data_IF_224484404310
#
_entry.id   IF_224484404310
#
_cell.length_a   1.000
_cell.length_b   1.000
_cell.length_c   1.000
_cell.angle_alpha   90.00
_cell.angle_beta   90.00
_cell.angle_gamma   90.00
#
_symmetry.space_group_name_H-M   'P 1'
#
loop_
_entity.id
_entity.type
_entity.pdbx_description
1 polymer ?
#
# COMPACT_ATOMS: atom_id res chain seq x y z
N UNK A 1 -35.64 49.01 16.11
CA UNK A 1 -35.19 48.96 14.34
C UNK A 1 -34.71 47.67 14.83
N UNK A 2 -35.28 46.78 13.93
CA UNK A 2 -35.87 46.09 12.40
C UNK A 2 -34.02 45.41 12.35
N UNK A 3 -34.13 44.60 12.08
CA UNK A 3 -34.60 43.29 11.43
C UNK A 3 -33.78 43.68 10.51
N UNK A 4 -33.00 43.22 9.60
CA UNK A 4 -33.01 42.82 7.84
C UNK A 4 -32.52 41.89 8.02
N UNK A 5 -33.03 40.22 7.75
CA UNK A 5 -32.88 39.06 7.12
C UNK A 5 -33.35 39.08 5.96
N UNK A 6 -32.44 38.29 5.13
CA UNK A 6 -32.83 38.20 3.30
C UNK A 6 -32.12 37.07 3.39
N UNK A 7 -31.85 36.23 1.60
CA UNK A 7 -33.07 34.96 2.00
C UNK A 7 -32.14 34.13 1.60
N UNK A 8 -33.19 32.65 1.52
CA UNK A 8 -32.14 31.81 1.34
C UNK A 8 -32.54 30.69 -0.08
N UNK A 9 -31.57 30.20 -1.36
CA UNK A 9 -31.86 30.38 -2.31
C UNK A 9 -32.87 28.51 -2.82
N UNK A 10 -34.27 29.03 -2.92
CA UNK A 10 -34.99 28.47 -3.75
C UNK A 10 -34.72 26.76 -4.16
N UNK A 11 -35.50 26.11 -3.82
CA UNK A 11 -35.92 24.67 -4.88
C UNK A 11 -36.65 24.57 -6.02
N UNK A 12 -36.39 24.55 -6.99
CA UNK A 12 -37.19 24.42 -8.15
C UNK A 12 -37.17 22.59 -8.95
N UNK A 13 -38.74 22.51 -8.43
CA UNK A 13 -38.74 21.10 -8.94
C UNK A 13 -38.77 20.73 -10.40
N UNK A 14 -39.37 19.24 -10.71
CA UNK A 14 -39.85 19.06 -12.20
C UNK A 14 -38.99 18.62 -13.16
N UNK A 15 -39.04 17.72 -13.90
CA UNK A 15 -39.32 16.61 -14.68
C UNK A 15 -39.21 15.03 -14.65
N UNK A 16 -40.59 14.99 -14.97
CA UNK A 16 -40.78 12.93 -14.39
C UNK A 16 -40.55 12.36 -16.07
N UNK A 17 -39.65 11.62 -15.82
CA UNK A 17 -40.27 9.99 -17.04
C UNK A 17 -40.44 10.07 -18.01
N UNK A 18 -39.72 9.34 -18.64
CA UNK A 18 -40.23 8.00 -19.98
C UNK A 18 -39.33 7.14 -19.80
N UNK A 19 -39.88 5.93 -19.80
CA UNK A 19 -39.88 4.71 -20.12
C UNK A 19 -39.67 4.35 -21.37
N UNK A 20 -38.18 3.83 -21.91
CA UNK A 20 -38.18 2.50 -22.84
C UNK A 20 -38.27 1.26 -22.77
N UNK A 21 -39.09 0.38 -23.19
CA UNK A 21 -38.54 -0.95 -22.54
C UNK A 21 -38.06 -1.81 -23.81
N UNK A 22 -36.86 -2.52 -24.04
CA UNK A 22 -36.88 -3.25 -25.34
C UNK A 22 -36.22 -4.84 -24.68
N UNK A 23 -37.20 -5.82 -24.32
CA UNK A 23 -36.78 -6.95 -24.49
C UNK A 23 -35.90 -7.87 -24.92
N UNK A 24 -35.40 -8.99 -24.84
CA UNK A 24 -34.96 -9.88 -25.12
C UNK A 24 -33.53 -10.81 -25.14
N UNK A 25 -34.24 -12.53 -24.82
CA UNK A 25 -33.00 -13.69 -25.08
C UNK A 25 -31.87 -13.61 -23.91
N UNK A 26 -32.78 -14.59 -22.88
CA UNK A 26 -32.23 -15.64 -22.53
C UNK A 26 -30.56 -16.71 -23.45
N UNK A 27 -29.62 -16.64 -22.89
CA UNK A 27 -28.96 -17.95 -23.53
C UNK A 27 -28.07 -18.40 -22.39
N UNK A 28 -28.81 -19.61 -21.59
CA UNK A 28 -27.79 -20.79 -20.80
C UNK A 28 -26.62 -21.01 -21.50
N UNK A 29 -25.29 -21.01 -20.84
CA UNK A 29 -25.01 -22.18 -21.59
C UNK A 29 -23.29 -22.60 -19.73
N UNK A 30 -23.83 -23.78 -19.39
CA UNK A 30 -23.01 -24.76 -18.04
C UNK A 30 -21.86 -25.26 -19.24
N UNK A 31 -20.83 -25.64 -18.80
CA UNK A 31 -19.55 -26.82 -18.77
C UNK A 31 -18.07 -25.95 -18.70
N UNK A 32 -17.97 -26.95 -17.94
CA UNK A 32 -16.49 -27.00 -17.64
C UNK A 32 -15.34 -27.43 -19.08
N UNK A 33 -14.26 -26.88 -19.60
CA UNK A 33 -13.11 -27.12 -20.31
C UNK A 33 -12.60 -26.47 -20.34
N UNK A 34 -11.47 -25.99 -19.56
CA UNK A 34 -10.18 -25.49 -19.23
C UNK A 34 -9.00 -26.30 -18.74
N UNK A 35 -8.79 -27.70 -18.98
CA UNK A 35 -7.32 -28.16 -18.83
C UNK A 35 -6.92 -29.22 -20.25
N UNK A 36 -6.18 -28.57 -20.53
CA UNK A 36 -5.49 -28.90 -21.66
C UNK A 36 -3.96 -28.06 -22.01
N UNK A 37 -2.53 -28.13 -21.38
CA UNK A 37 -1.24 -27.87 -22.16
C UNK A 37 -1.39 -28.20 -23.41
N UNK A 38 -0.63 -27.06 -23.83
CA UNK A 38 0.94 -27.67 -24.92
C UNK A 38 0.59 -27.76 -26.20
N UNK A 39 1.33 -26.68 -27.07
CA UNK A 39 1.10 -27.45 -28.83
C UNK A 39 2.04 -25.82 -29.34
N UNK A 40 2.78 -25.80 -30.24
CA UNK A 40 3.49 -25.25 -31.03
C UNK A 40 3.35 -25.21 -32.48
N UNK A 41 3.45 -23.86 -33.11
CA UNK A 41 3.96 -23.78 -34.20
C UNK A 41 2.57 -23.28 -35.14
N UNK A 42 2.50 -21.61 -36.11
CA UNK A 42 1.81 -21.68 -37.05
C UNK A 42 1.84 -20.03 -37.61
N UNK A 43 2.27 -19.51 -38.37
CA UNK A 43 2.52 -18.07 -39.09
C UNK A 43 0.97 -17.69 -39.52
N UNK A 44 0.68 -16.52 -39.35
CA UNK A 44 -0.86 -15.99 -39.93
C UNK A 44 -0.74 -14.34 -40.06
N UNK A 45 -0.28 -13.78 -41.42
CA UNK A 45 -0.09 -11.92 -41.25
C UNK A 45 -1.96 -11.83 -41.26
N UNK A 46 -2.17 -11.11 -39.79
CA UNK A 46 -3.04 -10.35 -39.95
C UNK A 46 -2.83 -9.01 -39.53
N UNK A 47 -3.26 -8.03 -39.57
CA UNK A 47 -3.46 -6.17 -39.45
C UNK A 47 -4.46 -6.33 -38.29
N UNK A 48 -4.08 -5.91 -37.50
CA UNK A 48 -4.64 -5.57 -36.27
C UNK A 48 -4.12 -4.63 -35.25
N UNK A 49 -5.08 -3.57 -35.06
CA UNK A 49 -5.52 -2.16 -34.93
C UNK A 49 -4.18 -1.75 -33.78
N UNK A 50 -2.98 -2.04 -33.57
CA UNK A 50 -2.63 -1.39 -32.27
C UNK A 50 -2.92 0.05 -31.76
N UNK A 51 -3.62 -1.14 -30.47
CA UNK A 51 -4.23 0.31 -29.31
C UNK A 51 -2.76 0.95 -29.27
N UNK A 52 -2.76 2.53 -29.23
CA UNK A 52 -1.73 2.97 -28.71
C UNK A 52 -0.74 3.06 -27.42
N UNK A 53 0.47 2.57 -27.73
CA UNK A 53 0.81 1.83 -26.29
C UNK A 53 0.82 3.17 -25.65
N UNK A 54 -0.05 3.15 -24.41
CA UNK A 54 0.20 4.63 -23.61
C UNK A 54 1.84 4.51 -22.97
N UNK A 55 2.19 6.08 -23.07
CA UNK A 55 3.52 5.74 -22.14
C UNK A 55 3.82 5.11 -20.83
N UNK A 56 4.56 4.33 -20.30
CA UNK A 56 4.45 3.60 -19.75
C UNK A 56 4.88 4.51 -18.66
N UNK A 57 4.03 4.86 -17.39
CA UNK A 57 5.01 5.12 -16.43
C UNK A 57 5.73 4.34 -15.59
N UNK A 58 6.23 5.14 -14.81
CA UNK A 58 7.53 4.45 -13.91
C UNK A 58 7.80 2.71 -14.75
N UNK A 59 8.73 2.40 -15.10
CA UNK A 59 8.74 1.22 -15.51
C UNK A 59 9.28 0.19 -13.90
N UNK A 60 8.42 -0.24 -13.68
CA UNK A 60 8.49 -0.69 -11.91
C UNK A 60 9.44 -1.86 -12.07
N UNK A 61 10.39 -1.97 -11.99
CA UNK A 61 11.36 -3.28 -12.49
C UNK A 61 11.68 -3.73 -11.15
N UNK A 62 11.08 -4.06 -10.29
CA UNK A 62 11.09 -5.16 -9.18
C UNK A 62 12.27 -6.14 -9.38
N UNK A 63 13.88 -5.69 -9.21
CA UNK A 63 14.77 -6.64 -9.35
C UNK A 63 14.78 -7.32 -7.89
N UNK A 64 15.07 -8.39 -7.75
CA UNK A 64 15.45 -9.08 -6.40
C UNK A 64 16.44 -9.86 -6.37
N UNK A 65 17.11 -9.75 -5.29
CA UNK A 65 18.26 -10.90 -5.13
C UNK A 65 17.57 -11.54 -3.65
N UNK A 66 17.37 -12.75 -3.90
CA UNK A 66 17.53 -14.14 -2.73
C UNK A 66 18.23 -15.14 -3.46
N UNK A 67 19.06 -15.94 -2.41
CA UNK A 67 19.49 -16.70 -1.96
C UNK A 67 18.30 -17.54 -2.84
N UNK A 68 18.66 -18.13 -3.65
CA UNK A 68 17.44 -19.26 -3.82
C UNK A 68 17.90 -20.57 -2.87
N UNK A 69 16.42 -20.58 -2.22
CA UNK A 69 16.10 -21.63 -1.59
C UNK A 69 16.48 -22.19 -2.15
N UNK A 70 17.05 -23.55 -1.61
CA UNK A 70 17.96 -25.12 -2.67
C UNK A 70 15.91 -25.66 -2.87
N UNK A 71 15.65 -25.81 -3.98
CA UNK A 71 14.46 -26.03 -4.36
C UNK A 71 14.00 -27.11 -3.81
N UNK A 72 14.60 -28.18 -3.30
CA UNK A 72 14.07 -29.43 -1.66
C UNK A 72 13.34 -29.40 -1.05
N UNK A 73 13.85 -27.96 -0.24
CA UNK A 73 12.55 -27.88 0.95
C UNK A 73 10.94 -27.41 0.34
N UNK A 74 11.12 -26.87 -0.86
CA UNK A 74 9.73 -26.76 -0.82
C UNK A 74 8.68 -27.18 -1.85
N UNK A 75 9.04 -28.55 -2.20
CA UNK A 75 8.11 -29.54 -2.88
C UNK A 75 7.73 -30.45 -1.82
N UNK A 76 8.51 -30.58 -0.37
CA UNK A 76 8.58 -31.01 0.86
C UNK A 76 7.07 -30.59 1.84
N UNK A 77 7.16 -29.30 1.14
CA UNK A 77 5.71 -28.53 2.14
C UNK A 77 4.44 -28.78 2.02
N UNK A 78 3.54 -29.69 2.71
CA UNK A 78 2.69 -29.80 2.84
C UNK A 78 1.85 -28.92 1.93
N UNK A 79 1.64 -27.77 2.58
CA UNK A 79 1.20 -26.62 2.37
C UNK A 79 0.91 -26.00 0.50
N UNK A 80 2.15 -26.24 0.07
CA UNK A 80 2.26 -26.26 -1.45
C UNK A 80 1.92 -27.21 -2.02
N UNK A 81 1.91 -28.59 -1.60
CA UNK A 81 1.18 -29.93 -2.29
C UNK A 81 -0.23 -30.04 -2.34
N UNK A 82 -0.67 -29.44 -1.08
CA UNK A 82 -2.22 -29.16 -1.09
C UNK A 82 -2.95 -28.06 -2.05
N UNK A 83 -2.63 -27.07 -1.49
CA UNK A 83 -2.66 -25.46 -2.11
C UNK A 83 -1.74 -24.88 -3.51
N UNK A 84 -0.93 -25.40 -4.24
CA UNK A 84 0.06 -25.09 -4.80
C UNK A 84 0.85 -23.56 -4.05
N UNK A 85 0.59 -23.15 -3.31
CA UNK A 85 1.34 -21.71 -2.88
C UNK A 85 1.85 -22.19 -1.10
N UNK A 86 2.77 -21.30 -0.93
CA UNK A 86 3.74 -21.20 0.10
C UNK A 86 2.60 -20.18 1.45
N UNK A 87 1.49 -19.42 0.48
CA UNK A 87 0.96 -18.50 1.10
C UNK A 87 -0.63 -18.93 1.61
N UNK A 88 -0.81 -18.14 2.89
CA UNK A 88 -1.98 -18.85 3.18
C UNK A 88 -2.96 -18.10 2.51
N UNK A 89 -4.42 -19.23 2.27
CA UNK A 89 -5.56 -19.05 1.19
C UNK A 89 -6.70 -18.23 2.27
N UNK A 90 -6.68 -16.87 1.87
CA UNK A 90 -7.60 -16.06 3.04
C UNK A 90 -9.00 -16.97 2.88
N UNK A 91 -9.39 -16.90 4.33
CA UNK A 91 -10.64 -17.80 4.52
C UNK A 91 -11.80 -16.62 4.75
N UNK A 92 -11.32 -15.98 6.12
CA UNK A 92 -12.42 -14.51 6.10
C UNK A 92 -11.72 -13.33 6.84
N UNK A 93 -12.35 -12.54 6.95
CA UNK A 93 -11.50 -11.06 7.48
C UNK A 93 -12.10 -10.45 8.77
N UNK A 94 -11.73 -11.39 9.58
CA UNK A 94 -12.19 -11.12 11.16
C UNK A 94 -11.21 -10.26 11.51
N UNK A 95 -10.11 -10.22 11.44
CA UNK A 95 -9.44 -9.52 12.12
C UNK A 95 -8.93 -7.69 11.57
N UNK A 96 -9.81 -7.73 10.52
CA UNK A 96 -9.61 -6.83 9.94
C UNK A 96 -11.12 -5.74 10.32
N UNK A 97 -11.88 -7.01 9.83
CA UNK A 97 -13.20 -6.69 10.87
C UNK A 97 -13.55 -5.95 12.18
N UNK A 98 -12.28 -6.68 12.83
CA UNK A 98 -12.32 -6.34 14.48
C UNK A 98 -11.56 -4.43 14.39
N UNK A 99 -11.10 -4.10 13.77
CA UNK A 99 -10.77 -3.00 13.84
C UNK A 99 -11.09 -1.88 12.61
N UNK A 100 -11.37 -1.93 11.84
CA UNK A 100 -12.12 -1.14 10.13
C UNK A 100 -13.59 -1.39 10.36
N UNK A 101 -13.75 0.09 10.85
CA UNK A 101 -15.80 0.14 10.91
C UNK A 101 -16.13 -0.31 9.27
N UNK A 102 -17.22 -1.06 9.56
CA UNK A 102 -17.89 -1.61 8.31
C UNK A 102 -17.83 -0.57 7.28
N UNK A 103 -18.40 0.62 7.12
CA UNK A 103 -18.55 1.79 6.39
C UNK A 103 -17.33 2.38 5.55
N UNK A 104 -15.85 1.74 6.10
CA UNK A 104 -14.77 1.81 5.32
C UNK A 104 -14.46 0.28 4.85
N UNK A 105 -14.93 -0.66 4.85
CA UNK A 105 -15.18 -2.25 4.38
C UNK A 105 -15.51 -2.08 3.07
N UNK A 106 -14.80 -1.64 1.78
CA UNK A 106 -15.27 -1.62 0.79
C UNK A 106 -13.65 -1.13 0.15
N UNK A 107 -13.62 -1.62 -1.48
CA UNK A 107 -12.93 -1.18 -2.40
C UNK A 107 -12.24 0.32 -2.69
N UNK A 108 -12.54 1.25 -2.02
CA UNK A 108 -11.62 2.26 -2.40
C UNK A 108 -10.62 2.26 -1.32
N UNK A 109 -11.17 1.62 0.46
CA UNK A 109 -10.88 2.14 1.49
C UNK A 109 -9.27 0.38 1.74
N UNK A 110 -10.04 -0.25 1.01
CA UNK A 110 -9.11 -1.93 0.84
C UNK A 110 -8.92 -2.01 -0.74
N UNK A 111 -8.02 -2.66 -0.79
CA UNK A 111 -7.96 -3.03 -1.93
C UNK A 111 -8.44 -4.42 -2.43
N UNK A 112 -9.27 -4.86 -3.12
CA UNK A 112 -9.43 -5.99 -3.41
C UNK A 112 -9.30 -6.73 -4.51
N UNK A 113 -9.37 -8.16 -4.73
CA UNK A 113 -8.82 -8.50 -5.83
C UNK A 113 -9.94 -8.13 -7.24
N UNK A 114 -11.25 -8.34 -7.12
CA UNK A 114 -12.18 -7.76 -8.33
C UNK A 114 -11.73 -6.50 -8.83
N UNK A 115 -11.22 -5.41 -8.30
CA UNK A 115 -10.85 -4.67 -8.42
C UNK A 115 -9.60 -3.99 -9.44
N UNK A 116 -8.89 -5.00 -10.17
CA UNK A 116 -7.62 -5.16 -11.05
C UNK A 116 -8.04 -5.50 -12.60
N UNK A 117 -8.57 -4.62 -13.53
CA UNK A 117 -8.20 -4.80 -15.04
C UNK A 117 -6.78 -5.37 -14.94
N UNK A 118 -6.25 -6.51 -15.20
CA UNK A 118 -4.72 -6.67 -15.78
C UNK A 118 -3.43 -5.98 -15.50
N UNK A 119 -3.50 -4.95 -14.14
CA UNK A 119 -2.25 -4.14 -14.36
C UNK A 119 -1.92 -4.41 -12.75
N UNK A 120 -2.62 -4.74 -12.07
CA UNK A 120 -2.10 -4.88 -10.46
C UNK A 120 -1.77 -5.98 -9.88
N UNK A 121 -1.82 -7.06 -10.48
CA UNK A 121 -2.06 -8.29 -9.87
C UNK A 121 -0.07 -8.49 -10.49
N UNK A 122 0.55 -7.77 -10.78
CA UNK A 122 2.24 -7.98 -11.36
C UNK A 122 2.65 -7.83 -9.82
N UNK A 123 2.02 -6.57 -9.54
CA UNK A 123 2.64 -6.50 -8.42
C UNK A 123 2.30 -7.19 -7.31
N UNK A 124 1.21 -8.31 -7.44
CA UNK A 124 1.17 -8.63 -6.16
C UNK A 124 1.88 -10.14 -6.76
N UNK A 125 1.97 -10.77 -7.58
CA UNK A 125 3.08 -11.85 -8.08
C UNK A 125 4.00 -11.37 -7.94
N UNK A 126 4.64 -10.29 -7.81
CA UNK A 126 5.83 -9.92 -7.20
C UNK A 126 6.45 -9.39 -5.91
N UNK A 127 5.57 -9.29 -5.13
CA UNK A 127 5.45 -9.32 -4.03
C UNK A 127 5.76 -11.24 -3.25
N UNK A 128 4.58 -11.50 -3.48
CA UNK A 128 4.29 -13.17 -3.38
C UNK A 128 5.59 -13.93 -3.49
N UNK A 129 6.45 -13.55 -5.02
CA UNK A 129 7.57 -14.22 -5.26
C UNK A 129 8.90 -14.12 -4.79
N UNK A 130 9.10 -12.79 -4.24
CA UNK A 130 9.83 -11.83 -3.24
C UNK A 130 9.51 -12.76 -1.70
N UNK A 131 9.03 -12.34 -0.84
CA UNK A 131 8.56 -12.96 0.37
C UNK A 131 8.80 -15.03 0.21
N UNK A 132 8.53 -15.69 -0.70
CA UNK A 132 8.21 -16.55 -1.45
C UNK A 132 9.76 -17.35 -1.12
N UNK A 133 10.36 -16.69 -2.46
CA UNK A 133 11.84 -16.62 -2.52
C UNK A 133 12.96 -16.35 -1.42
N UNK A 134 12.09 -15.36 -0.22
CA UNK A 134 13.20 -15.56 1.41
C UNK A 134 12.29 -16.78 2.42
N UNK A 135 11.49 -17.67 2.05
CA UNK A 135 10.84 -17.98 2.99
C UNK A 135 9.68 -17.38 3.77
N UNK A 136 9.34 -15.91 3.39
CA UNK A 136 8.45 -15.57 4.62
C UNK A 136 7.24 -15.43 4.28
N UNK A 137 6.37 -16.38 4.91
CA UNK A 137 5.40 -16.63 5.08
C UNK A 137 4.18 -16.18 6.03
N UNK A 138 4.93 -15.08 6.73
CA UNK A 138 4.52 -14.22 7.53
C UNK A 138 5.69 -13.27 7.52
N UNK A 139 4.89 -11.81 7.99
CA UNK A 139 6.01 -10.71 8.31
C UNK A 139 5.48 -9.84 9.33
N UNK A 140 7.06 -9.60 10.43
CA UNK A 140 6.39 -8.42 11.62
C UNK A 140 6.22 -7.21 10.90
N UNK A 141 4.90 -6.51 12.07
CA UNK A 141 4.62 -5.26 11.77
C UNK A 141 5.90 -4.58 12.53
N UNK A 142 6.00 -3.46 11.34
CA UNK A 142 7.23 -2.85 12.57
C UNK A 142 7.36 -1.62 13.63
N UNK A 143 5.69 -1.80 13.56
CA UNK A 143 5.55 -0.94 14.77
C UNK A 143 5.99 -1.69 16.02
N UNK A 144 4.68 -2.76 15.91
CA UNK A 144 4.18 -3.43 17.15
C UNK A 144 4.93 -4.84 17.16
N UNK A 145 5.87 -5.05 16.14
CA UNK A 145 6.20 -6.42 15.92
C UNK A 145 5.71 -7.92 15.71
N UNK A 146 3.94 -7.69 15.64
CA UNK A 146 3.20 -8.56 15.78
C UNK A 146 3.10 -9.50 14.40
N UNK A 147 3.16 -10.40 14.19
CA UNK A 147 3.45 -11.12 13.33
C UNK A 147 2.12 -11.48 12.13
N UNK A 148 2.26 -11.17 10.87
CA UNK A 148 1.09 -10.90 9.75
C UNK A 148 1.22 -11.86 8.90
N UNK A 149 -0.01 -12.85 9.13
CA UNK A 149 0.54 -14.20 7.87
C UNK A 149 0.30 -13.05 6.51
N UNK A 150 1.04 -13.37 5.53
CA UNK A 150 0.73 -13.44 3.75
C UNK A 150 -0.37 -14.52 3.41
N UNK A 151 -1.21 -13.59 2.80
CA UNK A 151 -1.85 -14.16 1.98
C UNK A 151 -1.62 -14.24 0.58
N UNK A 152 -1.88 -15.07 -0.11
CA UNK A 152 -2.27 -15.80 -1.71
C UNK A 152 -2.99 -14.87 -2.27
N UNK A 153 -4.05 -13.68 -1.71
CA UNK A 153 -4.91 -13.01 -2.63
C UNK A 153 -4.94 -11.86 -1.77
N UNK A 154 -5.51 -10.59 -2.84
CA UNK A 154 -5.52 -9.57 -1.92
C UNK A 154 -6.81 -9.54 -0.39
N UNK A 155 -6.14 -9.02 -0.10
CA UNK A 155 -5.65 -7.69 0.89
C UNK A 155 -4.57 -9.41 1.16
N UNK A 156 -3.38 -8.66 0.65
CA UNK A 156 -1.83 -9.66 0.91
C UNK A 156 -1.48 -9.70 2.76
N UNK A 157 -1.83 -8.88 3.21
CA UNK A 157 -1.59 -8.73 4.98
C UNK A 157 -2.80 -7.55 5.60
N UNK A 158 -3.14 -8.32 6.64
CA UNK A 158 -4.15 -7.89 7.37
C UNK A 158 -3.46 -6.55 8.02
N UNK A 159 -2.86 -5.23 7.01
CA UNK A 159 -2.51 -3.91 6.58
C UNK A 159 -1.61 -3.73 5.71
N UNK A 160 -0.64 -3.56 5.13
CA UNK A 160 -0.06 -2.54 4.24
C UNK A 160 1.74 -2.53 4.19
N UNK A 161 2.00 -2.60 2.74
CA UNK A 161 3.31 -2.81 2.37
C UNK A 161 4.15 -1.40 2.18
N UNK A 162 4.83 -1.05 2.44
CA UNK A 162 5.69 -0.06 1.69
C UNK A 162 6.94 0.07 1.25
N UNK A 163 7.75 0.98 0.52
CA UNK A 163 9.15 1.08 0.36
C UNK A 163 9.23 1.98 1.06
N UNK A 164 10.72 1.53 1.63
CA UNK A 164 11.15 2.67 2.81
C UNK A 164 12.81 2.62 2.17
N UNK A 165 13.73 3.59 1.77
CA UNK A 165 15.24 3.99 2.05
C UNK A 165 16.25 3.50 3.13
N UNK A 166 15.33 2.54 4.19
CA UNK A 166 15.80 2.10 5.56
C UNK A 166 14.73 1.14 5.72
N UNK A 167 15.40 0.20 6.07
CA UNK A 167 14.54 -0.94 7.04
C UNK A 167 14.93 -1.11 8.05
N UNK A 168 13.65 -0.43 8.83
CA UNK A 168 13.06 -0.31 10.33
C UNK A 168 13.16 -1.47 11.57
N UNK A 169 12.86 -2.41 10.72
CA UNK A 169 12.89 -3.92 11.73
C UNK A 169 12.49 -4.76 10.49
N UNK A 170 12.63 -6.32 10.88
CA UNK A 170 12.17 -7.29 10.43
C UNK A 170 13.20 -7.42 9.60
N UNK A 171 13.13 -8.55 8.14
CA UNK A 171 13.72 -9.33 6.93
C UNK A 171 14.05 -7.99 6.39
N UNK A 172 15.10 -8.13 5.89
CA UNK A 172 15.63 -6.98 5.04
C UNK A 172 15.29 -7.44 3.46
N UNK A 173 14.12 -7.38 3.17
CA UNK A 173 14.18 -7.93 1.82
C UNK A 173 14.03 -6.94 1.24
N UNK A 174 15.36 -6.61 0.08
CA UNK A 174 15.54 -5.87 -0.54
C UNK A 174 14.49 -5.67 -2.05
N UNK A 175 13.95 -4.43 -2.44
CA UNK A 175 13.35 -3.94 -3.83
C UNK A 175 13.92 -3.22 -4.48
N UNK A 176 14.03 -3.51 -5.63
CA UNK A 176 14.78 -2.30 -6.85
C UNK A 176 13.51 -1.67 -7.73
N UNK A 177 13.68 -0.32 -7.44
CA UNK A 177 12.43 0.22 -8.14
C UNK A 177 13.18 1.93 -8.79
N UNK A 178 13.18 1.88 -9.93
CA UNK A 178 13.75 2.82 -11.27
C UNK A 178 15.52 2.97 -10.79
N UNK A 179 15.84 1.69 -10.53
CA UNK A 179 17.56 1.55 -10.45
C UNK A 179 17.91 1.71 -9.38
N UNK A 180 17.00 2.20 -8.19
CA UNK A 180 17.17 2.26 -6.89
C UNK A 180 16.99 0.99 -6.04
N UNK A 181 17.28 1.00 -4.53
CA UNK A 181 17.10 0.21 -3.85
C UNK A 181 16.45 0.69 -2.67
N UNK A 182 15.63 -0.21 -2.19
CA UNK A 182 14.46 -0.03 -1.50
C UNK A 182 14.65 -1.38 -0.33
N UNK A 183 13.77 -1.27 1.00
CA UNK A 183 13.40 -2.24 1.30
C UNK A 183 11.90 -2.40 1.78
N UNK A 184 11.43 -3.41 1.43
CA UNK A 184 9.89 -3.83 1.75
C UNK A 184 9.80 -4.05 3.20
N UNK A 185 8.56 -2.96 3.78
CA UNK A 185 8.24 -2.50 5.20
C UNK A 185 6.83 -3.12 5.37
N UNK A 186 6.13 -2.97 6.13
CA UNK A 186 4.75 -3.68 6.31
C UNK A 186 4.24 -3.07 7.84
N UNK A 187 3.00 -2.20 8.02
CA UNK A 187 2.50 -2.09 8.98
C UNK A 187 0.97 -2.51 8.85
N UNK A 188 0.75 -3.10 10.26
CA UNK A 188 -0.50 -3.86 10.63
C UNK A 188 -1.69 -2.65 10.81
N UNK A 189 -3.17 -3.47 10.31
CA UNK A 189 -4.01 -2.31 10.37
C UNK A 189 -4.29 -1.95 12.07
N UNK A 190 -3.87 -2.15 13.07
CA UNK A 190 -4.31 -2.00 14.03
C UNK A 190 -3.56 -0.88 14.29
N UNK A 191 -2.07 -1.24 14.28
CA UNK A 191 -1.29 0.23 13.91
C UNK A 191 -1.66 1.70 13.67
N UNK A 192 -2.13 1.19 11.36
CA UNK A 192 -2.43 1.91 10.75
C UNK A 192 -4.01 2.86 11.55
N UNK A 193 -4.60 1.95 12.48
CA UNK A 193 -5.57 3.05 13.17
C UNK A 193 -5.87 3.26 14.45
N UNK A 194 -4.17 3.04 14.88
CA UNK A 194 -4.03 3.80 16.40
C UNK A 194 -4.24 4.87 16.30
N UNK A 195 -4.02 5.97 17.70
CA UNK A 195 -3.29 7.47 17.47
C UNK A 195 -2.19 7.13 17.93
N UNK A 196 -1.31 7.98 17.08
CA UNK A 196 -0.07 8.03 16.89
C UNK A 196 0.77 9.74 17.15
N UNK A 197 1.15 9.51 18.48
CA UNK A 197 2.25 10.68 19.80
C UNK A 197 3.71 10.71 18.87
N UNK A 198 4.10 11.87 18.95
CA UNK A 198 5.79 12.50 18.32
C UNK A 198 6.33 12.77 19.94
N UNK A 199 6.97 11.36 20.57
CA UNK A 199 8.05 11.76 21.41
C UNK A 199 8.84 13.07 21.71
N UNK A 200 9.14 13.78 20.28
CA UNK A 200 9.56 14.66 20.61
C UNK A 200 9.08 15.92 21.09
N UNK A 201 7.51 16.40 20.13
CA UNK A 201 7.18 17.54 20.58
C UNK A 201 5.48 17.11 21.43
N UNK A 202 4.95 15.71 21.88
CA UNK A 202 3.81 15.73 22.06
C UNK A 202 2.60 15.27 21.61
N UNK A 203 3.01 16.36 20.29
CA UNK A 203 2.09 16.55 18.82
C UNK A 203 1.22 14.92 18.50
N UNK A 204 -0.01 14.81 18.59
CA UNK A 204 -0.93 13.70 18.12
C UNK A 204 -1.54 13.88 16.65
N UNK A 205 -1.85 13.13 15.95
CA UNK A 205 -2.42 13.65 14.87
C UNK A 205 -1.96 13.64 13.33
N UNK A 206 -0.53 13.54 13.48
CA UNK A 206 0.71 13.80 12.25
C UNK A 206 0.45 12.77 11.24
N UNK A 207 0.19 11.74 11.90
CA UNK A 207 -0.13 10.47 10.96
C UNK A 207 -1.52 9.65 10.85
N UNK A 208 -2.06 10.13 9.67
CA UNK A 208 -3.23 9.67 8.71
C UNK A 208 -3.57 8.39 8.38
N UNK A 209 -3.03 7.53 9.28
CA UNK A 209 -3.09 6.08 8.91
C UNK A 209 -4.15 5.24 8.60
N UNK A 210 -5.38 6.12 9.17
CA UNK A 210 -6.68 6.00 8.89
C UNK A 210 -7.59 6.30 7.48
N UNK A 211 -6.41 6.53 6.77
CA UNK A 211 -6.67 7.49 5.28
C UNK A 211 -5.89 6.27 4.30
N UNK A 212 -5.25 5.74 5.00
CA UNK A 212 -4.15 4.47 4.22
C UNK A 212 -4.88 3.35 3.68
N UNK A 213 -4.97 3.04 2.31
CA UNK A 213 -5.64 1.99 1.88
C UNK A 213 -5.00 0.73 2.26
N UNK A 214 -5.54 -0.20 2.17
CA UNK A 214 -5.30 -1.68 2.98
C UNK A 214 -5.16 -2.37 1.86
N UNK A 215 -3.98 -3.77 1.80
CA UNK A 215 -3.67 -4.32 1.18
C UNK A 215 -2.51 -4.09 -0.21
N UNK A 216 -2.82 -2.68 -0.15
CA UNK A 216 -1.83 -2.29 -1.67
C UNK A 216 0.01 -2.02 -0.95
N UNK A 217 0.56 -1.43 -2.35
CA UNK A 217 2.34 -1.78 -1.75
C UNK A 217 2.10 0.59 -2.22
N UNK A 218 2.36 0.76 -1.03
CA UNK A 218 3.22 2.37 -1.64
C UNK A 218 4.36 2.27 -1.69
N UNK A 219 4.87 2.92 -2.74
CA UNK A 219 6.43 3.28 -3.03
C UNK A 219 7.08 4.55 -2.39
N UNK A 220 6.48 4.78 -0.99
CA UNK A 220 7.01 5.59 0.01
C UNK A 220 7.20 5.39 1.36
N UNK A 221 7.80 5.86 2.18
CA UNK A 221 7.71 5.80 3.97
C UNK A 221 6.66 6.47 4.20
N UNK A 222 5.69 5.38 4.60
CA UNK A 222 3.97 6.08 5.00
C UNK A 222 4.31 6.63 6.25
N UNK A 223 5.20 6.49 7.26
CA UNK A 223 5.38 6.75 8.81
C UNK A 223 5.99 7.85 8.70
N UNK A 224 6.83 8.59 7.31
CA UNK A 224 7.57 8.94 7.09
C UNK A 224 6.67 10.42 6.28
N UNK A 225 5.65 10.25 5.60
CA UNK A 225 4.58 10.87 4.58
C UNK A 225 4.28 12.10 5.78
N UNK A 226 3.72 11.86 7.13
CA UNK A 226 3.35 13.11 8.00
C UNK A 226 4.34 13.66 9.14
N UNK A 227 4.66 14.69 9.30
CA UNK A 227 5.59 15.28 10.21
C UNK A 227 5.14 16.49 11.02
N UNK A 228 5.13 16.28 12.75
CA UNK A 228 4.57 17.20 13.27
C UNK A 228 5.66 18.02 13.71
N UNK A 229 7.14 17.06 13.32
CA UNK A 229 8.23 18.11 13.96
C UNK A 229 9.35 18.54 12.71
N UNK A 230 10.04 19.48 12.52
CA UNK A 230 10.81 19.77 11.75
C UNK A 230 12.32 18.97 11.22
N UNK A 231 12.51 18.54 10.16
CA UNK A 231 13.79 17.23 10.02
C UNK A 231 15.08 17.99 10.63
N UNK A 232 15.75 16.96 11.98
CA UNK A 232 16.77 17.48 11.57
C UNK A 232 17.72 15.76 11.80
N UNK A 233 19.04 16.11 11.73
CA UNK A 233 19.94 15.95 11.33
C UNK A 233 19.82 14.65 12.38
N UNK A 234 20.13 13.13 11.74
CA UNK A 234 20.61 11.89 12.87
C UNK A 234 21.28 11.59 13.63
N UNK A 235 22.73 12.57 13.09
CA UNK A 235 24.03 12.49 14.00
C UNK A 235 24.05 13.42 14.90
N UNK A 236 23.97 14.70 14.33
CA UNK A 236 24.08 15.91 15.28
C UNK A 236 23.49 16.58 15.82
N UNK A 237 21.86 16.55 15.45
CA UNK A 237 20.63 16.47 15.60
C UNK A 237 20.24 18.08 15.28
N UNK A 238 21.05 18.70 14.34
CA UNK A 238 20.89 19.99 14.00
C UNK A 238 20.38 19.70 13.00
N UNK A 239 19.17 21.45 12.86
CA UNK A 239 17.84 21.45 12.02
C UNK A 239 18.89 20.92 10.60
N UNK A 240 18.07 20.31 9.70
CA UNK A 240 18.10 20.08 7.97
C UNK A 240 17.62 21.20 7.47
N UNK A 241 18.54 21.95 6.58
CA UNK A 241 17.50 22.98 5.63
C UNK A 241 17.12 22.33 4.56
N UNK A 242 15.57 21.95 4.48
CA UNK A 242 15.00 21.06 3.61
C UNK A 242 14.14 22.59 2.91
N UNK A 243 13.46 22.80 1.51
CA UNK A 243 13.29 23.68 0.55
C UNK A 243 11.05 23.95 1.34
N UNK A 244 11.19 24.78 1.39
CA UNK A 244 9.73 25.26 2.11
C UNK A 244 8.58 24.72 1.81
N UNK A 245 8.33 23.83 0.56
CA UNK A 245 7.69 23.36 -0.46
C UNK A 245 7.71 21.98 0.44
N UNK A 246 8.84 21.29 0.54
CA UNK A 246 9.05 19.81 1.42
C UNK A 246 8.39 20.17 2.63
N UNK A 247 8.91 21.03 3.38
CA UNK A 247 8.20 21.18 4.98
C UNK A 247 6.95 21.89 5.11
N UNK A 248 6.40 22.29 3.61
CA UNK A 248 5.05 21.94 3.73
C UNK A 248 4.21 21.21 3.42
N UNK A 249 4.37 20.25 2.62
CA UNK A 249 4.37 19.08 2.15
C UNK A 249 4.17 17.70 3.51
N UNK A 250 5.38 17.96 4.13
CA UNK A 250 5.44 17.25 5.41
C UNK A 250 4.56 17.38 6.44
N UNK A 251 4.58 18.44 6.50
CA UNK A 251 3.59 19.02 7.73
C UNK A 251 1.81 19.32 7.65
N UNK A 252 1.71 19.60 6.45
CA UNK A 252 0.45 19.42 5.55
C UNK A 252 -0.10 17.77 5.68
N UNK A 253 -0.52 17.65 6.38
CA UNK A 253 -1.31 16.12 6.96
C UNK A 253 -2.47 16.16 6.04
N UNK A 254 -2.88 15.11 5.32
CA UNK A 254 -4.01 14.51 4.23
C UNK A 254 -3.95 15.35 2.74
N UNK A 255 -3.07 16.13 2.42
CA UNK A 255 -3.03 16.57 0.77
C UNK A 255 -2.09 15.73 0.31
N UNK A 256 -2.43 15.38 -0.78
CA UNK A 256 -1.52 14.65 -1.75
C UNK A 256 -0.46 15.13 -1.50
N UNK A 257 0.48 15.24 -1.18
CA UNK A 257 2.02 15.03 -1.21
C UNK A 257 2.88 14.53 -2.17
N UNK A 258 3.88 15.00 -2.86
CA UNK A 258 5.15 13.65 -3.89
C UNK A 258 5.32 13.40 -2.52
N UNK A 259 5.44 12.73 -2.07
CA UNK A 259 6.81 11.83 -1.26
C UNK A 259 7.75 11.43 -1.53
N UNK A 260 8.31 10.71 -2.28
CA UNK A 260 9.00 10.70 -3.54
C UNK A 260 10.62 11.05 -2.64
N UNK A 261 10.77 12.40 -2.39
CA UNK A 261 11.74 13.01 -1.89
C UNK A 261 12.40 12.13 -0.17
N UNK A 262 10.67 11.52 0.51
CA UNK A 262 11.57 11.15 1.69
C UNK A 262 12.87 9.92 1.65
N UNK A 263 12.68 9.17 0.75
CA UNK A 263 13.73 8.10 0.57
C UNK A 263 14.75 8.88 -0.25
N UNK A 264 15.13 10.61 -0.31
CA UNK A 264 16.34 10.56 -0.95
C UNK A 264 17.35 11.10 0.20
N UNK A 265 18.68 10.63 -0.17
CA UNK A 265 19.50 10.74 1.22
C UNK A 265 20.19 12.46 1.06
N UNK A 266 20.39 13.27 2.21
CA UNK A 266 20.63 14.68 2.45
C UNK A 266 21.76 14.93 2.82
N UNK A 267 22.56 15.52 2.65
CA UNK A 267 24.03 15.76 3.45
C UNK A 267 23.40 16.81 4.60
N UNK A 268 24.16 16.84 5.35
CA UNK A 268 23.64 17.95 6.74
C UNK A 268 24.74 18.86 6.61
N UNK A 269 24.64 20.01 6.39
CA UNK A 269 25.07 21.29 6.71
C UNK A 269 26.22 21.46 7.76
N UNK A 270 25.81 21.33 8.85
CA UNK A 270 26.59 21.37 10.09
C UNK A 270 27.68 20.03 10.31
N UNK A 271 27.71 19.54 9.87
CA UNK A 271 28.11 18.07 10.68
C UNK A 271 29.12 17.14 9.22
N UNK A 272 28.20 17.32 8.02
CA UNK A 272 28.73 17.04 6.68
C UNK A 272 28.34 14.95 6.40
N UNK A 273 27.26 14.87 7.48
CA UNK A 273 26.75 13.36 7.56
C UNK A 273 25.66 13.27 6.33
N UNK A 274 26.12 12.46 5.78
CA UNK A 274 24.77 11.55 4.41
C UNK A 274 23.93 10.74 4.47
N UNK A 275 22.80 11.33 5.32
CA UNK A 275 22.12 9.56 5.28
C UNK A 275 20.70 9.97 5.02
N UNK A 276 20.08 9.56 4.76
CA UNK A 276 18.28 9.43 4.71
C UNK A 276 17.53 9.97 5.70
N UNK A 277 17.35 11.54 6.21
CA UNK A 277 17.28 11.84 7.31
C UNK A 277 15.49 12.01 7.44
N UNK A 278 15.42 12.21 6.50
CA UNK A 278 14.06 12.75 6.37
C UNK A 278 13.21 10.70 6.62
N UNK A 279 13.91 9.84 6.60
CA UNK A 279 12.86 8.61 6.95
C UNK A 279 12.83 8.63 8.70
N UNK A 280 11.93 8.69 9.25
CA UNK A 280 11.72 9.06 10.39
C UNK A 280 11.99 7.94 11.35
N UNK A 281 12.35 8.08 12.23
CA UNK A 281 12.89 6.80 13.59
C UNK A 281 11.59 6.54 14.34
N UNK A 282 11.31 5.47 14.53
CA UNK A 282 9.98 4.90 15.15
C UNK A 282 10.49 5.13 16.64
N UNK A 283 11.59 5.33 16.93
CA UNK A 283 11.28 5.36 18.25
C UNK A 283 11.45 6.93 18.91
N UNK A 284 11.11 7.77 18.11
CA UNK A 284 10.73 9.22 18.16
C UNK A 284 9.11 8.87 18.30
N UNK A 285 8.50 7.53 17.92
CA UNK A 285 6.77 7.75 17.74
C UNK A 285 6.46 6.63 19.25
N UNK A 286 4.94 7.00 19.58
CA UNK A 286 4.10 6.71 20.73
C UNK A 286 3.05 6.01 19.78
N UNK A 287 2.39 4.60 20.36
CA UNK A 287 0.69 4.62 19.96
C UNK A 287 0.04 4.34 21.33
N UNK A 288 -0.70 5.22 21.19
CA UNK A 288 -2.14 4.91 21.94
C UNK A 288 -3.02 3.64 21.53
N UNK A 289 -3.55 2.98 22.48
CA UNK A 289 -4.47 1.99 22.27
C UNK A 289 -5.96 2.97 21.19
N UNK A 290 -6.53 2.50 20.21
CA UNK A 290 -8.17 3.14 19.80
C UNK A 290 -8.87 3.48 20.36
N UNK A 291 -9.40 4.11 21.04
CA UNK A 291 -10.88 4.53 21.67
C UNK A 291 -11.69 4.08 20.78
N UNK A 292 -12.43 3.08 20.41
CA UNK A 292 -12.94 2.86 19.77
C UNK A 292 -14.90 3.42 19.54
N UNK A 293 -14.80 4.66 20.54
CA UNK A 293 -15.94 5.44 20.36
C UNK A 293 -15.44 7.08 19.13
N UNK A 294 -14.51 7.28 18.66
CA UNK A 294 -13.14 8.23 17.92
C UNK A 294 -13.72 7.57 16.60
N UNK A 295 -14.28 8.57 15.76
CA UNK A 295 -14.68 8.42 14.22
C UNK A 295 -13.53 8.74 13.44
#
# INVERSE_FOLDING_TARGET
MMLTECPPPQLSAGFMFQRDQRNDRKKSCDSDEFRKRSGTVGSGKGSEKRWPKRDVGPSLELRFYGTMLTATVFFEDEQVRINGSVFTRRTNYDNLLSVVPKSKFNGIHIKMEDDCPQGGDDIRLCLLKTLGANNLRSVPCVCCYADMKVYDKYPLLDGVFYLSSVSQYGAKTEVFLDGRKFFLQQLCVKCLWSDWFCRTCGQGNWFAGRAIILGTLYYYDILSAGRCCPPSCKKCKSPLLVRDQLTQQLTNVGTMGNYASINEPLTCSACGAHDFHLVRDLRCCALSAVDPNKP
#
